data_IF_603691562153
#
_entry.id   IF_603691562153
#
_cell.length_a   1.000
_cell.length_b   1.000
_cell.length_c   1.000
_cell.angle_alpha   90.00
_cell.angle_beta   90.00
_cell.angle_gamma   90.00
#
_symmetry.space_group_name_H-M   'P 1'
#
loop_
_entity.id
_entity.type
_entity.pdbx_description
1 polymer ?
#
# COMPACT_ATOMS: atom_id res chain seq x y z
N UNK A 1 16.25 -2.18 -18.19
CA UNK A 1 17.11 -2.54 -16.88
C UNK A 1 16.88 -1.64 -15.99
N UNK A 2 17.57 0.15 -16.71
CA UNK A 2 17.77 1.31 -15.31
C UNK A 2 16.11 1.45 -15.09
N UNK A 3 15.19 1.76 -15.63
CA UNK A 3 13.90 1.85 -15.96
C UNK A 3 13.25 1.28 -14.58
N UNK A 4 13.15 -0.43 -14.46
CA UNK A 4 12.70 -1.04 -13.66
C UNK A 4 13.22 -1.11 -12.76
N UNK A 5 14.30 -1.03 -12.43
CA UNK A 5 15.25 -0.28 -10.98
C UNK A 5 14.62 0.87 -10.54
N UNK A 6 14.89 2.25 -11.09
CA UNK A 6 14.19 3.23 -11.08
C UNK A 6 13.36 2.87 -9.95
N UNK A 7 11.63 2.57 -10.70
CA UNK A 7 10.62 1.98 -10.49
C UNK A 7 10.35 1.55 -9.29
N UNK A 8 10.91 0.02 -9.22
CA UNK A 8 11.55 -0.06 -7.85
C UNK A 8 11.71 0.18 -6.36
N UNK A 9 12.59 1.52 -7.01
CA UNK A 9 13.10 2.07 -5.53
C UNK A 9 12.12 3.44 -5.78
N UNK A 10 11.80 3.99 -6.33
CA UNK A 10 10.52 4.95 -6.82
C UNK A 10 9.17 4.21 -5.60
N UNK A 11 8.73 3.57 -5.80
CA UNK A 11 8.05 2.56 -5.76
C UNK A 11 7.96 2.37 -4.03
N UNK A 12 9.29 2.01 -3.89
CA UNK A 12 9.30 1.52 -2.42
C UNK A 12 9.23 2.95 -1.11
N UNK A 13 10.18 3.64 -1.90
CA UNK A 13 9.99 5.14 -1.45
C UNK A 13 8.84 5.67 -0.60
N UNK A 14 7.82 5.74 -1.92
CA UNK A 14 6.21 6.56 -2.17
C UNK A 14 5.65 5.37 -0.86
N UNK A 15 5.77 4.08 -1.23
CA UNK A 15 5.67 2.89 -0.19
C UNK A 15 5.47 3.82 1.16
N UNK A 16 6.66 3.93 1.88
CA UNK A 16 7.10 4.09 2.96
C UNK A 16 6.90 5.58 3.59
N UNK A 17 6.76 6.37 2.75
CA UNK A 17 6.34 8.10 2.90
C UNK A 17 5.16 7.90 3.11
N UNK A 18 4.10 7.31 2.16
CA UNK A 18 2.90 7.03 2.56
C UNK A 18 2.20 6.66 3.80
N UNK A 19 2.74 5.54 4.28
CA UNK A 19 2.62 4.87 5.50
C UNK A 19 3.26 6.32 6.56
N UNK A 20 4.47 6.64 6.32
CA UNK A 20 4.88 7.42 7.54
C UNK A 20 3.70 8.78 7.63
N UNK A 21 3.21 9.38 6.54
CA UNK A 21 2.43 10.60 6.42
C UNK A 21 1.20 10.58 6.91
N UNK A 22 0.63 9.21 6.73
CA UNK A 22 -0.86 8.51 7.13
C UNK A 22 -0.87 8.42 8.61
N UNK A 23 0.23 7.65 9.02
CA UNK A 23 0.93 7.86 10.18
C UNK A 23 0.73 8.94 11.34
N UNK A 24 1.48 9.69 10.70
CA UNK A 24 1.77 10.90 11.75
C UNK A 24 0.36 11.75 11.57
N UNK A 25 -0.28 11.94 10.22
CA UNK A 25 -1.51 12.29 10.26
C UNK A 25 -2.74 11.78 11.21
N UNK A 26 -2.56 10.21 11.69
CA UNK A 26 -3.72 10.02 12.48
C UNK A 26 -3.31 9.66 14.04
N UNK A 27 -2.12 10.15 14.08
CA UNK A 27 -1.46 10.24 15.75
C UNK A 27 -1.60 11.70 15.81
N UNK A 28 -2.22 12.88 15.06
CA UNK A 28 -2.04 14.22 15.04
C UNK A 28 -0.49 14.58 14.88
N UNK A 29 0.60 14.15 14.60
CA UNK A 29 1.93 14.90 14.66
C UNK A 29 1.70 15.60 13.25
N UNK A 30 2.61 16.64 13.58
CA UNK A 30 2.62 17.55 12.02
C UNK A 30 3.33 16.75 10.98
N UNK A 31 2.78 16.76 10.03
CA UNK A 31 2.83 16.23 8.25
C UNK A 31 3.66 17.20 7.83
N UNK A 32 5.05 16.92 7.60
CA UNK A 32 5.98 17.49 6.57
C UNK A 32 6.26 16.40 5.11
N UNK A 33 5.91 16.30 3.96
CA UNK A 33 6.26 15.35 3.36
C UNK A 33 8.04 14.91 3.07
N UNK A 34 8.57 16.46 3.44
CA UNK A 34 10.15 16.05 3.00
C UNK A 34 10.64 15.03 4.65
N UNK A 35 10.38 15.53 5.60
CA UNK A 35 10.58 14.52 6.65
C UNK A 35 10.10 12.80 6.07
N UNK A 36 9.36 12.98 6.20
CA UNK A 36 8.92 11.20 5.99
C UNK A 36 9.28 10.77 4.59
N UNK A 37 9.78 11.39 3.19
CA UNK A 37 10.80 11.21 2.22
C UNK A 37 12.15 10.55 2.67
N UNK A 38 12.40 11.68 3.71
CA UNK A 38 13.73 11.11 4.23
C UNK A 38 13.40 10.24 5.50
N UNK A 39 12.52 9.50 6.11
CA UNK A 39 12.65 8.88 6.94
C UNK A 39 12.00 7.50 6.24
N UNK A 40 12.31 7.48 5.14
CA UNK A 40 11.25 6.31 4.21
C UNK A 40 12.65 5.57 3.55
N UNK A 41 13.72 6.63 2.92
CA UNK A 41 15.11 6.20 2.21
C UNK A 41 15.64 5.30 2.92
N UNK A 42 16.11 4.46 4.08
CA UNK A 42 16.58 3.54 5.27
C UNK A 42 15.73 2.65 4.71
N UNK A 43 14.78 1.93 4.34
CA UNK A 43 13.21 1.32 4.48
C UNK A 43 13.22 0.85 3.18
N UNK A 44 14.39 0.96 1.94
CA UNK A 44 14.21 1.00 0.63
C UNK A 44 14.24 -0.67 0.76
N UNK A 45 15.69 -1.83 1.04
CA UNK A 45 16.07 -2.48 0.93
C UNK A 45 14.64 -3.76 1.46
N UNK A 46 14.23 -3.08 2.62
CA UNK A 46 13.72 -3.63 3.64
C UNK A 46 11.80 -4.19 3.22
N UNK A 47 11.69 -2.78 2.38
CA UNK A 47 10.59 -3.16 1.60
C UNK A 47 10.70 -3.72 0.54
N UNK A 48 11.40 -4.00 -0.24
CA UNK A 48 11.83 -4.63 -1.42
C UNK A 48 11.79 -6.25 -1.21
N UNK A 49 12.40 -6.65 -0.42
CA UNK A 49 12.67 -7.97 0.40
C UNK A 49 11.25 -8.39 0.69
N UNK A 50 10.81 -7.39 1.90
CA UNK A 50 9.60 -7.48 1.97
C UNK A 50 8.20 -8.34 0.63
N UNK A 51 8.54 -6.91 -0.10
CA UNK A 51 7.21 -7.32 -1.54
C UNK A 51 7.71 -8.44 -2.32
N UNK A 52 8.87 -9.04 -2.26
CA UNK A 52 9.03 -10.57 -3.27
C UNK A 52 8.28 -11.37 -2.22
N UNK A 53 8.88 -11.52 -1.18
CA UNK A 53 8.70 -12.29 -0.03
C UNK A 53 7.15 -12.55 -0.08
N UNK A 54 6.52 -11.32 0.69
CA UNK A 54 4.84 -11.30 0.71
C UNK A 54 4.03 -12.34 -0.72
N UNK A 55 4.72 -12.02 -2.43
CA UNK A 55 4.37 -11.96 -3.22
C UNK A 55 4.65 -13.03 -3.15
N UNK A 56 5.86 -13.91 -3.01
CA UNK A 56 6.31 -15.50 -3.47
C UNK A 56 4.73 -16.09 -2.47
N UNK A 57 4.91 -15.79 -1.21
CA UNK A 57 3.96 -16.61 0.33
C UNK A 57 2.20 -16.63 -0.46
N UNK A 58 2.46 -15.32 -1.02
CA UNK A 58 0.28 -15.40 -1.19
C UNK A 58 0.29 -15.59 -3.24
N UNK A 59 1.31 -15.77 -3.93
CA UNK A 59 1.68 -16.04 -5.18
C UNK A 59 1.32 -17.86 -5.21
N UNK A 60 2.25 -18.28 -3.92
CA UNK A 60 2.39 -19.69 -4.07
C UNK A 60 1.06 -20.44 -3.68
N UNK A 61 0.54 -19.34 -2.38
CA UNK A 61 -0.86 -19.71 -1.81
C UNK A 61 -1.87 -19.81 -3.20
N UNK A 62 -1.80 -18.88 -3.81
CA UNK A 62 -3.06 -19.03 -5.21
C UNK A 62 -2.75 -19.89 -6.45
N UNK A 63 -1.86 -20.28 -6.52
CA UNK A 63 -0.76 -21.17 -7.43
C UNK A 63 -1.11 -22.27 -6.59
N UNK A 64 -1.55 -23.06 -5.22
CA UNK A 64 -1.81 -24.47 -4.81
C UNK A 64 -3.49 -24.16 -4.84
N UNK A 65 -3.98 -23.17 -4.56
CA UNK A 65 -5.72 -23.08 -4.11
C UNK A 65 -6.25 -21.85 -4.18
N UNK A 66 -7.23 -21.24 -4.41
CA UNK A 66 -7.41 -20.11 -4.12
C UNK A 66 -7.83 -19.99 -2.63
N UNK A 67 -8.34 -20.82 -1.67
CA UNK A 67 -8.98 -20.62 -0.24
C UNK A 67 -7.25 -20.25 -0.05
N UNK A 68 -6.14 -20.91 0.45
CA UNK A 68 -4.63 -21.10 0.97
C UNK A 68 -4.02 -19.23 0.17
N UNK A 69 -4.17 -18.92 -0.63
CA UNK A 69 -4.64 -17.73 -1.34
C UNK A 69 -4.78 -16.44 -0.70
N UNK A 70 -6.19 -16.58 0.03
CA UNK A 70 -6.55 -15.86 0.38
C UNK A 70 -6.24 -15.33 1.58
N UNK A 71 -5.86 -16.78 2.26
CA UNK A 71 -5.57 -16.50 3.66
C UNK A 71 -4.40 -16.03 3.60
N UNK A 72 -3.29 -15.79 2.84
CA UNK A 72 -2.00 -15.55 3.21
C UNK A 72 -2.45 -13.86 2.75
N UNK A 73 -3.11 -13.62 1.64
CA UNK A 73 -3.08 -12.17 0.96
C UNK A 73 -3.93 -11.68 2.32
N UNK A 74 -5.27 -12.03 2.94
CA UNK A 74 -5.55 -11.32 4.56
C UNK A 74 -4.46 -11.28 5.60
N UNK A 75 -4.01 -12.31 5.55
CA UNK A 75 -2.92 -12.62 6.86
C UNK A 75 -1.96 -11.37 6.45
N UNK A 76 -1.17 -11.15 5.50
CA UNK A 76 0.04 -10.48 5.25
C UNK A 76 -0.38 -8.69 4.63
N UNK A 77 -1.26 -8.71 4.61
CA UNK A 77 -1.77 -6.89 4.02
C UNK A 77 -1.41 -5.76 4.43
N UNK A 78 -1.05 -6.00 5.90
CA UNK A 78 -0.46 -4.75 7.21
C UNK A 78 0.95 -4.97 6.92
N UNK A 79 2.04 -6.36 6.33
CA UNK A 79 3.38 -6.33 6.60
C UNK A 79 3.67 -5.01 6.38
N UNK A 80 3.55 -4.55 5.41
CA UNK A 80 4.36 -2.47 4.99
C UNK A 80 4.40 -1.97 6.47
N UNK A 81 2.97 -1.64 7.03
CA UNK A 81 2.70 -1.12 8.13
C UNK A 81 3.67 -1.65 8.92
N UNK A 82 3.56 -2.89 9.65
CA UNK A 82 4.45 -2.91 10.45
C UNK A 82 6.08 -3.43 10.59
N UNK A 83 6.07 -3.17 9.26
CA UNK A 83 7.78 -2.93 9.00
C UNK A 83 8.25 -1.57 8.92
N UNK A 84 7.62 -0.61 8.80
CA UNK A 84 7.73 0.84 8.72
C UNK A 84 7.32 1.56 10.16
N UNK A 85 6.36 1.23 10.36
CA UNK A 85 5.78 1.86 12.12
C UNK A 85 6.48 1.14 13.40
N UNK A 86 6.72 -0.03 13.10
CA UNK A 86 7.58 -0.59 14.07
C UNK A 86 9.24 -0.72 14.20
N UNK A 87 9.86 0.08 14.81
CA UNK A 87 11.28 0.20 14.39
C UNK A 87 12.23 -1.43 14.80
N UNK A 88 12.99 -1.30 13.85
CA UNK A 88 13.95 -2.65 13.89
C UNK A 88 13.70 -3.60 13.22
N UNK A 89 12.30 -3.88 13.02
CA UNK A 89 11.79 -5.54 12.04
C UNK A 89 12.38 -5.59 10.90
N UNK A 90 12.96 -7.10 11.43
CA UNK A 90 13.19 -7.37 9.76
C UNK A 90 11.60 -7.82 8.99
N UNK A 91 12.09 -8.27 7.61
CA UNK A 91 11.00 -8.36 6.42
C UNK A 91 10.12 -9.47 7.54
N UNK A 92 10.47 -10.54 8.12
CA UNK A 92 9.90 -11.94 8.27
C UNK A 92 9.63 -11.37 9.30
N UNK A 93 10.13 -10.87 10.41
CA UNK A 93 9.06 -10.76 11.75
C UNK A 93 7.91 -9.24 11.41
N UNK A 94 8.08 -8.44 10.46
CA UNK A 94 7.30 -8.04 9.98
C UNK A 94 5.74 -8.82 9.04
N UNK A 95 6.15 -9.86 8.54
CA UNK A 95 5.18 -11.06 8.07
C UNK A 95 4.43 -11.55 9.33
N UNK A 96 5.38 -11.84 10.20
CA UNK A 96 5.16 -12.53 11.22
C UNK A 96 3.92 -11.69 12.54
N UNK A 97 4.62 -10.70 12.48
CA UNK A 97 3.38 -9.52 12.98
C UNK A 97 2.07 -9.01 12.36
N UNK A 98 2.10 -8.87 11.03
CA UNK A 98 0.61 -9.08 10.07
C UNK A 98 0.20 -9.75 10.37
N UNK A 99 0.67 -11.07 10.43
CA UNK A 99 0.21 -12.55 10.63
C UNK A 99 -0.86 -12.88 11.90
N UNK A 100 0.08 -12.47 12.99
CA UNK A 100 -0.37 -12.24 14.34
C UNK A 100 -2.08 -11.00 14.65
N UNK A 101 -1.38 -9.86 13.70
CA UNK A 101 -2.88 -8.68 14.53
C UNK A 101 -3.98 -8.74 13.43
N UNK A 102 -3.77 -9.62 12.33
CA UNK A 102 -4.83 -9.73 11.42
C UNK A 102 -5.56 -11.28 11.90
N UNK A 103 -5.09 -12.16 12.87
CA UNK A 103 -5.67 -12.92 13.49
C UNK A 103 -7.11 -13.40 13.95
N UNK A 104 -8.28 -14.00 13.22
CA UNK A 104 -9.33 -13.46 13.72
C UNK A 104 -10.00 -12.72 13.55
N UNK A 105 -9.26 -11.33 12.20
CA UNK A 105 -9.97 -10.40 11.79
C UNK A 105 -10.39 -10.99 10.20
N UNK A 106 -9.48 -12.12 9.98
CA UNK A 106 -9.18 -12.20 8.22
C UNK A 106 -10.44 -11.94 7.49
N UNK A 107 -11.45 -12.04 7.78
CA UNK A 107 -12.89 -11.51 6.49
C UNK A 107 -13.22 -10.40 6.83
N UNK A 108 -12.87 -9.66 7.96
CA UNK A 108 -13.23 -8.42 7.89
C UNK A 108 -12.04 -7.75 7.16
N UNK A 109 -10.77 -7.93 7.41
CA UNK A 109 -9.75 -7.39 6.38
C UNK A 109 -9.72 -8.24 5.09
N UNK A 110 -10.23 -9.46 4.87
CA UNK A 110 -10.56 -9.15 3.09
C UNK A 110 -11.56 -8.49 2.62
N UNK A 111 -12.37 -8.17 3.02
CA UNK A 111 -13.97 -7.44 2.80
C UNK A 111 -13.30 -5.93 2.51
N UNK A 112 -12.24 -5.66 3.77
CA UNK A 112 -12.14 -4.27 3.54
C UNK A 112 -10.96 -3.63 2.29
N UNK A 113 -10.16 -5.05 2.19
CA UNK A 113 -9.04 -4.98 1.30
C UNK A 113 -10.20 -5.55 -0.28
N UNK A 114 -10.90 -5.97 -0.26
CA UNK A 114 -11.15 -6.13 -1.85
C UNK A 114 -12.53 -4.85 -2.28
N UNK A 115 -12.78 -4.05 -0.93
CA UNK A 115 -13.39 -2.65 -1.12
C UNK A 115 -12.77 -1.81 -1.37
N UNK A 116 -11.66 -1.94 -0.83
CA UNK A 116 -10.50 -0.61 -1.51
C UNK A 116 -9.86 -0.98 -2.31
N UNK A 117 -9.95 -2.31 -3.23
CA UNK A 117 -9.37 -2.66 -4.27
C UNK A 117 -10.05 -2.40 -5.67
N UNK A 118 -11.42 -2.64 -5.82
CA UNK A 118 -12.12 -2.20 -6.03
C UNK A 118 -12.56 -0.86 -6.58
N UNK A 119 -12.40 0.20 -5.49
CA UNK A 119 -12.01 1.86 -5.59
C UNK A 119 -10.90 2.13 -6.35
N UNK A 120 -9.91 1.24 -5.92
CA UNK A 120 -8.73 2.02 -6.54
C UNK A 120 -8.54 1.60 -7.86
N UNK A 121 -8.55 -0.40 -8.25
CA UNK A 121 -8.47 -0.37 -9.94
C UNK A 121 -10.17 -0.37 -10.75
N UNK A 122 -10.94 -0.28 -10.32
CA UNK A 122 -11.94 0.29 -11.48
C UNK A 122 -11.77 1.03 -12.10
N UNK A 123 -11.23 2.47 -11.56
CA UNK A 123 -11.22 3.76 -12.20
C UNK A 123 -10.32 3.17 -13.25
N UNK A 124 -9.16 2.58 -12.90
CA UNK A 124 -7.88 2.70 -13.61
C UNK A 124 -7.92 1.59 -15.13
N UNK A 125 -8.93 0.33 -14.59
CA UNK A 125 -9.06 -0.45 -15.60
C UNK A 125 -10.27 0.65 -16.80
N UNK A 126 -11.16 1.35 -16.29
CA UNK A 126 -11.91 1.93 -17.55
C UNK A 126 -11.43 2.87 -17.41
N UNK A 127 -10.09 3.47 -17.20
CA UNK A 127 -9.08 4.51 -18.20
C UNK A 127 -8.44 3.80 -18.73
N UNK A 128 -8.20 2.63 -19.14
CA UNK A 128 -6.99 1.66 -19.61
C UNK A 128 -7.54 1.46 -20.82
N UNK A 129 -9.26 1.02 -20.52
CA UNK A 129 -10.20 0.55 -21.57
C UNK A 129 -10.89 1.39 -22.57
N UNK A 130 -11.08 2.37 -22.23
CA UNK A 130 -11.73 4.19 -23.12
C UNK A 130 -10.43 4.40 -23.88
N UNK A 131 -9.09 4.14 -23.14
CA UNK A 131 -8.02 4.82 -23.99
C UNK A 131 -7.86 3.64 -24.75
N UNK A 132 -7.92 2.53 -24.77
CA UNK A 132 -7.72 1.32 -26.21
C UNK A 132 -8.34 1.55 -26.92
N UNK A 133 -9.77 1.57 -26.54
CA UNK A 133 -10.92 1.69 -27.36
C UNK A 133 -10.34 2.78 -28.49
N UNK A 134 -10.05 4.12 -27.52
CA UNK A 134 -9.86 5.46 -28.48
C UNK A 134 -9.15 5.35 -29.69
N UNK A 135 -7.36 4.16 -29.33
CA UNK A 135 -6.50 4.12 -29.82
C UNK A 135 -6.77 3.38 -31.39
N UNK A 136 -7.85 2.72 -31.41
CA UNK A 136 -8.32 1.80 -32.77
C UNK A 136 -9.51 2.71 -33.89
N UNK A 137 -9.33 3.59 -33.56
CA UNK A 137 -10.33 5.18 -34.28
C UNK A 137 -9.57 5.71 -35.62
N UNK A 138 -9.43 5.34 -36.54
CA UNK A 138 -8.57 5.91 -37.91
C UNK A 138 -7.98 7.43 -37.76
N UNK A 139 -9.57 8.32 -37.40
CA UNK A 139 -8.79 9.61 -37.11
C UNK A 139 -7.88 9.77 -36.51
N UNK A 140 -7.88 8.57 -35.31
CA UNK A 140 -6.68 9.01 -34.27
C UNK A 140 -5.25 8.37 -34.72
N UNK A 141 -5.35 7.88 -35.78
CA UNK A 141 -4.44 7.22 -36.36
C UNK A 141 -3.00 8.10 -36.86
N UNK A 142 -3.46 9.73 -37.30
CA UNK A 142 -2.93 10.68 -37.77
C UNK A 142 -2.19 11.65 -37.16
N UNK A 143 -2.66 11.77 -35.60
CA UNK A 143 -2.18 12.77 -34.55
C UNK A 143 -1.58 11.70 -33.52
N UNK A 144 -0.92 10.04 -33.36
CA UNK A 144 -0.91 9.36 -32.54
C UNK A 144 0.01 9.59 -31.46
N UNK A 145 1.05 10.91 -31.63
CA UNK A 145 1.01 10.94 -30.08
C UNK A 145 0.71 12.05 -28.78
N UNK A 146 -0.14 13.06 -29.65
CA UNK A 146 -0.87 13.62 -28.51
C UNK A 146 -1.45 13.15 -27.92
N UNK A 147 -2.80 12.48 -28.61
CA UNK A 147 -4.41 11.74 -27.84
C UNK A 147 -3.77 10.63 -26.84
N UNK A 148 -2.80 9.83 -27.24
CA UNK A 148 -2.15 8.96 -26.34
C UNK A 148 -1.30 9.13 -25.40
N UNK A 149 -0.34 10.58 -25.71
CA UNK A 149 0.08 10.82 -24.04
C UNK A 149 -0.56 11.74 -22.98
N UNK A 150 -1.46 12.32 -23.61
CA UNK A 150 -2.80 13.12 -22.70
C UNK A 150 -3.66 11.86 -22.28
N UNK A 151 -4.03 10.92 -22.61
CA UNK A 151 -4.56 10.18 -21.78
C UNK A 151 -3.58 9.35 -20.70
N UNK A 152 -2.47 8.64 -21.26
CA UNK A 152 -1.39 8.39 -20.45
C UNK A 152 -1.29 9.54 -19.45
N UNK A 153 -1.23 10.71 -19.35
CA UNK A 153 -1.01 11.56 -18.69
C UNK A 153 -1.95 11.92 -16.99
N UNK A 154 -3.25 12.03 -17.56
CA UNK A 154 -4.72 11.57 -17.06
C UNK A 154 -4.43 10.56 -15.79
N UNK A 155 -3.97 9.58 -16.92
CA UNK A 155 -4.63 8.11 -15.81
C UNK A 155 -3.14 8.36 -14.76
N UNK A 156 -2.25 8.65 -15.04
CA UNK A 156 -1.24 9.00 -13.64
C UNK A 156 -1.55 10.15 -12.69
N UNK A 157 -2.33 11.11 -13.31
CA UNK A 157 -3.32 11.83 -12.43
C UNK A 157 -3.83 11.48 -11.52
N UNK A 158 -4.69 10.26 -12.43
CA UNK A 158 -5.83 9.44 -11.70
C UNK A 158 -5.53 8.87 -10.59
N UNK A 159 -4.69 7.98 -11.03
CA UNK A 159 -3.74 7.36 -10.10
C UNK A 159 -3.00 7.51 -9.15
N UNK A 160 -2.63 9.13 -9.03
CA UNK A 160 -1.17 9.71 -7.99
C UNK A 160 -3.02 10.02 -7.44
N UNK A 161 -4.04 10.54 -7.35
CA UNK A 161 -5.10 10.53 -5.96
C UNK A 161 -5.37 9.49 -5.32
N UNK A 162 -5.74 8.14 -6.59
CA UNK A 162 -6.42 6.61 -5.50
C UNK A 162 -5.20 6.03 -4.94
N UNK A 163 -3.93 6.03 -5.12
CA UNK A 163 -2.89 5.25 -4.62
C UNK A 163 -2.78 5.67 -3.04
N UNK A 164 -2.63 7.30 -2.67
CA UNK A 164 -2.52 7.07 -1.06
C UNK A 164 -3.80 6.76 -0.26
N UNK A 165 -4.83 6.56 -1.35
CA UNK A 165 -6.60 6.17 -0.50
C UNK A 165 -6.13 4.32 0.06
N UNK A 166 -5.12 3.91 -0.40
CA UNK A 166 -5.02 2.08 0.04
C UNK A 166 -4.33 2.21 0.70
N UNK A 167 -2.87 2.83 1.04
CA UNK A 167 -2.32 3.29 1.97
C UNK A 167 -2.69 3.79 3.21
N UNK A 168 -3.61 4.80 3.18
CA UNK A 168 -4.68 5.31 4.20
C UNK A 168 -5.26 4.17 5.11
N UNK A 169 -6.02 3.26 4.04
CA UNK A 169 -7.05 2.19 4.85
C UNK A 169 -6.48 1.07 5.31
N UNK A 170 -5.00 0.63 4.95
CA UNK A 170 -4.33 0.00 5.55
C UNK A 170 -3.36 0.57 6.87
N UNK A 171 -3.12 1.72 6.88
CA UNK A 171 -2.38 2.15 7.60
C UNK A 171 -3.38 2.17 9.17
N UNK A 172 -4.89 2.61 8.75
CA UNK A 172 -6.09 2.91 9.92
C UNK A 172 -6.67 1.49 10.06
N UNK A 173 -6.12 0.50 9.41
CA UNK A 173 -6.54 -0.95 9.25
C UNK A 173 -5.74 -1.25 10.37
N UNK A 174 -3.86 -1.29 10.60
CA UNK A 174 -3.19 -1.52 11.17
C UNK A 174 -3.61 -1.18 12.50
N UNK A 175 -4.02 -0.25 12.91
CA UNK A 175 -3.92 0.51 14.35
C UNK A 175 -5.41 0.74 14.89
N UNK A 176 -6.16 0.19 13.95
CA UNK A 176 -7.57 0.09 14.43
C UNK A 176 -7.51 -2.16 14.97
N UNK A 177 -6.95 -2.47 14.36
CA UNK A 177 -6.12 -3.91 14.85
C UNK A 177 -5.36 -4.13 15.97
N UNK A 178 -4.54 -3.08 16.30
CA UNK A 178 -3.33 -2.64 17.55
C UNK A 178 -4.22 -2.51 18.80
N UNK A 179 -5.22 -1.40 18.41
CA UNK A 179 -6.63 -0.95 19.68
C UNK A 179 -7.08 -2.13 20.20
N UNK A 180 -7.92 -3.00 18.97
CA UNK A 180 -8.49 -4.07 19.47
C UNK A 180 -7.16 -5.02 19.94
N UNK A 181 -6.51 -4.98 19.86
CA UNK A 181 -5.40 -6.44 20.35
C UNK A 181 -4.57 -6.25 21.25
N UNK A 182 -4.02 -4.87 21.36
CA UNK A 182 -3.42 -4.31 22.50
C UNK A 182 -3.46 -3.49 23.29
N UNK A 183 -4.65 -2.59 22.86
CA UNK A 183 -4.81 -1.68 23.64
C UNK A 183 -4.45 -0.44 23.32
N UNK A 184 -3.99 -0.39 22.03
CA UNK A 184 -2.74 0.54 21.62
C UNK A 184 -2.94 2.02 22.18
N UNK A 185 -4.42 2.54 22.29
CA UNK A 185 -5.30 3.70 22.69
C UNK A 185 -4.73 4.24 24.12
N UNK A 186 -4.64 3.33 24.90
CA UNK A 186 -4.10 3.33 25.98
C UNK A 186 -2.69 3.37 26.22
N UNK A 187 -1.90 3.01 25.51
CA UNK A 187 -0.20 3.58 25.32
C UNK A 187 -0.25 4.56 24.79
N UNK A 188 -1.32 4.79 23.61
CA UNK A 188 -1.20 6.44 23.35
C UNK A 188 -1.32 7.65 24.45
N UNK A 189 -2.41 7.28 25.29
CA UNK A 189 -2.71 8.24 26.54
C UNK A 189 -1.63 7.75 27.18
N UNK A 190 -1.13 6.68 27.78
CA UNK A 190 -0.02 7.22 29.20
C UNK A 190 1.02 7.69 28.48
N UNK A 191 1.39 7.79 27.55
CA UNK A 191 3.06 8.29 27.27
C UNK A 191 1.87 9.64 26.98
N UNK A 192 0.84 10.73 26.59
CA UNK A 192 0.42 11.78 26.32
C UNK A 192 0.49 12.32 28.40
N UNK A 193 0.63 11.57 29.14
CA UNK A 193 0.37 11.82 30.56
C UNK A 193 1.51 12.43 31.03
N UNK A 194 2.56 11.32 30.75
CA UNK A 194 4.04 11.23 30.94
C UNK A 194 4.73 12.62 30.79
N UNK A 195 4.10 13.33 29.21
CA UNK A 195 4.73 14.28 28.62
C UNK A 195 3.98 15.67 29.13
N UNK A 196 3.46 15.74 29.61
CA UNK A 196 2.72 16.94 29.99
C UNK A 196 2.78 17.46 31.64
#
# INVERSE_FOLDING_TARGET
MLTGLLNIVLSAIGTAAAVFIVSDSYLGRPVDPWDALSRAVPYIARIVVLSILTTLVVGLGFIFFLVPGVIFLSALVISTQALVLEENRSPIEAMGRSWQLTKGFRWKVLALVVVTAIIVFIPSIALVSVASFLATEPAVLTDLSIGWSLALVLGAVVQLLLYPLMYSVLTVLYYDLRVRKEGFDLEVLAQALETG
#
